data_IF_621244933426
#
_entry.id   IF_621244933426
#
_cell.length_a   1.000
_cell.length_b   1.000
_cell.length_c   1.000
_cell.angle_alpha   90.00
_cell.angle_beta   90.00
_cell.angle_gamma   90.00
#
_symmetry.space_group_name_H-M   'P 1'
#
loop_
_entity.id
_entity.type
_entity.pdbx_description
1 polymer ?
#
# COMPACT_ATOMS: atom_id res chain seq x y z
N UNK A 1 7.37 -29.55 -31.80
CA UNK A 1 6.20 -29.40 -31.23
C UNK A 1 6.14 -27.16 -31.39
N UNK A 2 6.03 -26.85 -32.18
CA UNK A 2 6.31 -25.62 -32.51
C UNK A 2 5.25 -24.51 -32.41
N UNK A 3 5.30 -24.14 -31.14
CA UNK A 3 4.49 -23.10 -30.48
C UNK A 3 4.50 -21.86 -31.64
N UNK A 4 4.01 -21.58 -32.32
CA UNK A 4 3.73 -20.30 -33.30
C UNK A 4 3.21 -19.33 -32.46
N UNK A 5 4.39 -18.42 -32.86
CA UNK A 5 3.96 -17.14 -32.07
C UNK A 5 3.18 -16.25 -33.05
N UNK A 6 2.00 -16.29 -33.06
CA UNK A 6 1.08 -15.51 -33.97
C UNK A 6 1.36 -13.96 -33.34
N UNK A 7 1.43 -13.04 -34.53
CA UNK A 7 1.31 -11.67 -34.33
C UNK A 7 0.47 -11.10 -33.45
N UNK A 8 0.83 -10.36 -32.43
CA UNK A 8 0.06 -10.01 -30.94
C UNK A 8 -0.50 -8.64 -31.65
N UNK A 9 -1.85 -8.67 -32.77
CA UNK A 9 -2.54 -7.62 -33.47
C UNK A 9 -2.73 -6.84 -31.79
N UNK A 10 -2.45 -5.10 -31.84
CA UNK A 10 -2.68 -4.86 -30.78
C UNK A 10 -4.03 -4.36 -30.22
N UNK A 11 -4.43 -5.40 -29.70
CA UNK A 11 -5.52 -5.65 -28.54
C UNK A 11 -5.99 -4.01 -28.24
N UNK A 12 -7.05 -3.48 -27.80
CA UNK A 12 -7.66 -1.89 -28.37
C UNK A 12 -7.10 -1.97 -26.53
N UNK A 13 -6.65 -1.00 -26.52
CA UNK A 13 -6.37 -0.57 -25.20
C UNK A 13 -6.98 -0.27 -23.82
N UNK A 14 -6.83 -1.75 -23.40
CA UNK A 14 -8.34 -1.94 -22.58
C UNK A 14 -7.80 -0.87 -21.13
N UNK A 15 -8.52 0.10 -20.61
CA UNK A 15 -8.90 0.85 -19.58
C UNK A 15 -8.79 0.32 -18.17
N UNK A 16 -9.24 -1.18 -18.08
CA UNK A 16 -8.56 -2.10 -17.18
C UNK A 16 -7.19 -2.54 -16.82
N UNK A 17 -6.34 -2.79 -17.97
CA UNK A 17 -5.10 -3.20 -17.85
C UNK A 17 -4.53 -2.14 -17.23
N UNK A 18 -4.66 -0.28 -18.03
CA UNK A 18 -4.06 0.51 -17.76
C UNK A 18 -4.17 0.51 -16.30
N UNK A 19 -5.75 0.79 -15.90
CA UNK A 19 -5.62 0.89 -14.49
C UNK A 19 -5.06 -0.04 -13.32
N UNK A 20 -4.93 -1.13 -13.97
CA UNK A 20 -4.09 -2.31 -13.28
C UNK A 20 -3.04 -1.74 -12.98
N UNK A 21 -2.06 -1.50 -14.01
CA UNK A 21 -0.49 -1.11 -14.10
C UNK A 21 -0.27 -0.02 -13.75
N UNK A 22 -1.43 0.85 -13.24
CA UNK A 22 -1.00 2.62 -12.54
C UNK A 22 -1.74 2.12 -10.80
N UNK A 23 -2.47 1.45 -10.84
CA UNK A 23 -2.54 1.32 -9.59
C UNK A 23 -1.35 0.06 -8.71
N UNK A 24 -0.57 -0.35 -9.82
CA UNK A 24 0.60 -1.56 -9.21
C UNK A 24 1.59 -0.34 -9.46
N UNK A 25 1.65 0.19 -10.34
CA UNK A 25 2.82 1.79 -10.18
C UNK A 25 3.17 2.67 -9.24
N UNK A 26 1.76 2.54 -8.74
CA UNK A 26 0.99 3.88 -7.41
C UNK A 26 1.01 3.21 -6.65
N UNK A 27 1.23 1.29 -6.26
CA UNK A 27 0.97 0.77 -4.70
C UNK A 27 1.70 1.26 -3.99
N UNK A 28 2.88 2.47 -3.78
CA UNK A 28 3.36 3.21 -2.93
C UNK A 28 2.24 4.47 -2.69
N UNK A 29 1.21 5.09 -2.97
CA UNK A 29 0.45 5.63 -2.36
C UNK A 29 -0.72 5.25 -0.97
N UNK A 30 -1.10 4.11 -1.17
CA UNK A 30 -1.77 3.33 -0.47
C UNK A 30 -1.25 2.66 0.81
N UNK A 31 0.47 2.71 0.45
CA UNK A 31 1.31 1.92 1.73
C UNK A 31 1.64 3.36 2.24
N UNK A 32 1.92 4.16 1.35
CA UNK A 32 1.71 5.74 2.75
C UNK A 32 0.55 6.37 3.32
N UNK A 33 -0.07 6.00 2.73
CA UNK A 33 -1.43 6.10 3.58
C UNK A 33 -1.74 5.64 4.92
N UNK A 34 -1.29 4.03 4.40
CA UNK A 34 -1.74 2.86 5.86
C UNK A 34 -0.89 3.52 6.92
N UNK A 35 1.13 3.97 6.46
CA UNK A 35 2.31 3.30 7.02
C UNK A 35 2.00 4.96 7.94
N UNK A 36 1.30 5.95 7.39
CA UNK A 36 0.68 7.37 8.16
C UNK A 36 -0.05 7.07 9.22
N UNK A 37 -1.15 6.44 8.80
CA UNK A 37 -2.05 6.31 10.00
C UNK A 37 -1.54 5.36 11.66
N UNK A 38 -1.12 3.99 10.50
CA UNK A 38 -0.04 3.60 11.38
C UNK A 38 0.83 3.83 12.72
N UNK A 39 1.54 4.91 11.94
CA UNK A 39 2.72 5.75 12.67
C UNK A 39 1.87 6.31 13.75
N UNK A 40 0.86 6.88 12.85
CA UNK A 40 -0.06 7.94 14.25
C UNK A 40 -0.69 7.43 14.82
N UNK A 41 -0.84 6.36 14.90
CA UNK A 41 -1.46 5.41 15.92
C UNK A 41 -1.17 4.66 16.69
N UNK A 42 0.17 4.34 16.68
CA UNK A 42 1.20 3.72 17.30
C UNK A 42 1.40 4.72 18.47
N UNK A 43 1.96 6.07 18.02
CA UNK A 43 2.33 7.22 18.78
C UNK A 43 1.43 7.82 19.20
N UNK A 44 0.07 7.59 18.89
CA UNK A 44 -0.85 8.23 20.09
C UNK A 44 -1.38 7.37 21.00
N UNK A 45 -1.21 5.74 20.57
CA UNK A 45 -0.82 4.95 21.56
C UNK A 45 -0.04 4.98 22.33
N UNK A 46 1.08 5.39 22.22
CA UNK A 46 2.53 5.49 23.42
C UNK A 46 2.52 6.95 23.89
N UNK A 47 1.97 7.85 23.41
CA UNK A 47 1.65 9.07 24.83
C UNK A 47 1.04 8.97 25.11
N UNK A 48 -0.39 8.29 25.19
CA UNK A 48 -1.29 8.17 26.00
C UNK A 48 -0.50 7.02 27.37
N UNK A 49 -0.22 5.91 26.78
CA UNK A 49 0.12 4.69 27.92
C UNK A 49 1.43 5.85 28.68
N UNK A 50 2.38 6.63 27.85
CA UNK A 50 3.52 7.55 29.09
C UNK A 50 2.63 8.71 29.68
N UNK A 51 1.52 9.37 29.30
CA UNK A 51 0.48 9.82 30.08
C UNK A 51 -0.28 8.95 31.33
N UNK A 52 -0.34 8.04 30.69
CA UNK A 52 -1.17 6.74 32.03
C UNK A 52 -0.12 5.92 32.78
N UNK A 53 1.10 6.85 32.44
CA UNK A 53 1.97 5.64 33.77
C UNK A 53 1.77 6.81 35.47
N UNK A 54 1.30 5.65 36.16
CA UNK A 54 0.87 6.24 37.23
C UNK A 54 2.71 5.90 37.51
N UNK A 55 3.05 7.00 38.47
CA UNK A 55 4.14 6.51 39.56
C UNK A 55 4.07 5.70 40.07
N UNK A 56 4.95 4.29 39.65
CA UNK A 56 4.71 3.22 40.32
C UNK A 56 5.40 3.77 41.83
N UNK A 57 5.62 3.33 43.37
CA UNK A 57 5.94 3.76 44.24
C UNK A 57 7.42 2.51 44.37
N UNK A 58 8.21 2.96 44.09
CA UNK A 58 9.60 1.98 44.54
C UNK A 58 9.30 1.40 45.78
#
# INVERSE_FOLDING_TARGET
MTTESTPASAAPPSFVKQAMRNMVRKGRQSLFHFGLTALGFIGFIVLVASLGRPSLPQ
#
